data_IF_664193954114
#
_entry.id   IF_664193954114
#
_cell.length_a   1.000
_cell.length_b   1.000
_cell.length_c   1.000
_cell.angle_alpha   90.00
_cell.angle_beta   90.00
_cell.angle_gamma   90.00
#
_symmetry.space_group_name_H-M   'P 1'
#
loop_
_entity.id
_entity.type
_entity.pdbx_description
1 polymer ?
#
# COMPACT_ATOMS: atom_id res chain seq x y z
N UNK A 1 -47.65 -10.53 -0.61
CA UNK A 1 -48.28 -10.35 -0.93
C UNK A 1 -47.11 -8.90 -1.94
N UNK A 2 -46.73 -8.99 -2.98
CA UNK A 2 -46.12 -8.24 -4.08
C UNK A 2 -47.56 -7.24 -3.77
N UNK A 3 -47.06 -5.96 -3.90
CA UNK A 3 -48.42 -4.59 -4.01
C UNK A 3 -48.22 -3.92 -5.71
N UNK A 4 -48.62 -3.73 -6.18
CA UNK A 4 -48.48 -2.80 -7.55
C UNK A 4 -47.26 -1.52 -7.44
N UNK A 5 -46.68 -0.97 -8.18
CA UNK A 5 -45.92 -0.22 -7.97
C UNK A 5 -46.30 1.39 -8.40
N UNK A 6 -47.65 0.95 -9.48
CA UNK A 6 -48.43 2.12 -9.35
C UNK A 6 -49.08 2.26 -8.12
N UNK A 7 -48.91 1.79 -6.85
CA UNK A 7 -49.79 2.16 -5.35
C UNK A 7 -51.24 2.44 -5.18
N UNK A 8 -51.86 1.76 -6.25
CA UNK A 8 -53.26 2.00 -6.52
C UNK A 8 -54.29 1.52 -5.25
N UNK A 9 -53.35 0.54 -4.10
CA UNK A 9 -54.32 0.53 -2.83
C UNK A 9 -53.91 2.04 -2.10
N UNK A 10 -53.59 2.81 -2.67
CA UNK A 10 -53.44 3.75 -1.93
C UNK A 10 -54.40 4.97 -2.36
N UNK A 11 -55.07 4.38 -3.76
CA UNK A 11 -56.07 5.68 -3.77
C UNK A 11 -57.39 5.96 -3.38
N UNK A 12 -57.67 7.03 -3.54
CA UNK A 12 -59.24 7.24 -2.51
C UNK A 12 -60.01 8.11 -3.23
N UNK A 13 -60.85 8.75 -2.74
CA UNK A 13 -61.98 9.94 -3.20
C UNK A 13 -61.95 10.56 -3.52
N UNK A 14 -60.50 11.56 -2.94
CA UNK A 14 -59.94 12.99 -3.19
C UNK A 14 -58.82 12.29 -4.07
N UNK A 15 -58.36 11.23 -4.63
CA UNK A 15 -57.26 11.17 -5.43
C UNK A 15 -57.36 11.53 -6.88
N UNK A 16 -56.99 12.50 -7.44
CA UNK A 16 -56.82 13.22 -8.85
C UNK A 16 -57.23 12.32 -10.04
N UNK A 17 -57.54 11.84 -10.69
CA UNK A 17 -57.79 10.38 -11.49
C UNK A 17 -56.65 10.67 -12.57
N UNK A 18 -56.66 12.33 -13.36
CA UNK A 18 -56.24 12.80 -14.31
C UNK A 18 -54.72 12.16 -14.02
N UNK A 19 -54.13 12.57 -12.59
CA UNK A 19 -52.82 12.45 -12.06
C UNK A 19 -52.19 11.27 -11.77
N UNK A 20 -52.98 10.13 -11.91
CA UNK A 20 -52.82 8.39 -11.39
C UNK A 20 -52.97 7.68 -12.96
N UNK A 21 -53.72 8.69 -13.81
CA UNK A 21 -53.26 8.28 -15.27
C UNK A 21 -52.01 8.04 -15.74
N UNK A 22 -51.39 9.61 -15.45
CA UNK A 22 -50.28 10.01 -15.80
C UNK A 22 -48.88 9.65 -14.87
N UNK A 23 -49.67 8.72 -13.72
CA UNK A 23 -48.49 8.28 -13.39
C UNK A 23 -48.45 6.48 -14.37
N UNK A 24 -49.55 5.90 -13.95
CA UNK A 24 -49.82 4.97 -14.97
C UNK A 24 -48.83 4.82 -16.37
N UNK A 25 -49.16 6.16 -17.52
CA UNK A 25 -48.44 6.25 -18.51
C UNK A 25 -46.95 6.41 -17.97
N UNK A 26 -46.45 7.11 -16.99
CA UNK A 26 -44.84 6.89 -16.40
C UNK A 26 -44.50 5.52 -16.81
N UNK A 27 -45.18 4.76 -15.98
CA UNK A 27 -44.49 3.29 -16.24
C UNK A 27 -44.36 2.99 -17.15
N UNK A 28 -45.31 2.56 -17.66
CA UNK A 28 -45.43 2.15 -19.08
C UNK A 28 -44.41 2.79 -20.13
N UNK A 29 -44.30 4.40 -20.31
CA UNK A 29 -43.31 4.67 -21.10
C UNK A 29 -41.63 5.02 -20.32
N UNK A 30 -41.50 4.15 -19.44
CA UNK A 30 -40.28 4.18 -18.66
C UNK A 30 -39.43 5.56 -18.80
N UNK A 31 -40.38 6.51 -18.22
CA UNK A 31 -39.91 7.63 -18.27
C UNK A 31 -39.36 8.37 -16.19
N UNK A 32 -38.46 9.64 -16.44
CA UNK A 32 -38.72 9.66 -15.10
C UNK A 32 -39.71 10.98 -15.04
N UNK A 33 -40.18 11.15 -14.11
CA UNK A 33 -41.56 11.98 -13.78
C UNK A 33 -41.50 12.29 -12.22
N UNK A 34 -42.03 13.47 -11.83
CA UNK A 34 -42.80 13.79 -10.71
C UNK A 34 -43.98 14.40 -10.69
N UNK A 35 -44.65 13.83 -9.68
CA UNK A 35 -46.16 13.59 -9.53
C UNK A 35 -46.29 14.61 -7.45
N UNK A 36 -47.19 15.26 -7.76
CA UNK A 36 -48.00 15.85 -6.02
C UNK A 36 -49.52 14.79 -6.68
N UNK A 37 -48.94 13.76 -5.27
CA UNK A 37 -50.48 13.02 -5.62
C UNK A 37 -50.88 13.08 -4.23
N UNK A 38 -52.35 13.26 -4.06
CA UNK A 38 -53.24 13.02 -2.61
C UNK A 38 -53.66 11.44 -2.49
N UNK A 39 -52.59 10.59 -1.49
CA UNK A 39 -52.51 9.16 -1.00
C UNK A 39 -53.52 9.29 0.24
N UNK A 40 -54.02 7.84 0.78
CA UNK A 40 -54.23 7.26 1.95
C UNK A 40 -53.78 6.50 2.44
N UNK A 41 -53.36 6.74 3.61
CA UNK A 41 -52.14 6.03 4.90
C UNK A 41 -53.98 4.30 5.07
N UNK A 42 -53.13 3.47 5.79
CA UNK A 42 -53.66 2.60 6.09
C UNK A 42 -55.19 3.04 6.96
N UNK A 43 -54.94 4.35 7.71
CA UNK A 43 -55.72 4.81 8.55
C UNK A 43 -56.86 5.36 7.86
N UNK A 44 -57.13 5.43 6.68
CA UNK A 44 -58.00 6.47 5.36
C UNK A 44 -57.38 7.52 5.87
N UNK A 45 -56.73 8.05 6.26
CA UNK A 45 -56.12 9.58 6.36
C UNK A 45 -55.43 9.66 4.63
N UNK A 46 -56.07 11.19 4.34
CA UNK A 46 -55.68 11.49 3.04
C UNK A 46 -53.90 12.31 3.36
N UNK A 47 -53.12 11.81 2.61
CA UNK A 47 -51.51 12.71 2.67
C UNK A 47 -51.56 13.11 1.12
N UNK A 48 -50.53 14.26 1.52
CA UNK A 48 -50.37 14.54 -0.04
C UNK A 48 -48.62 14.56 0.26
N UNK A 49 -48.52 13.38 -0.98
CA UNK A 49 -47.40 12.88 -1.43
C UNK A 49 -46.73 13.93 -2.53
N UNK A 50 -45.46 14.05 -2.74
CA UNK A 50 -44.49 14.49 -3.97
C UNK A 50 -43.65 12.54 -4.04
N UNK A 51 -44.09 12.68 -5.45
CA UNK A 51 -43.64 10.80 -5.99
C UNK A 51 -42.94 11.18 -6.97
N UNK A 52 -41.72 10.81 -7.03
CA UNK A 52 -40.71 10.87 -8.10
C UNK A 52 -40.43 9.55 -8.30
N UNK A 53 -40.56 9.43 -9.56
CA UNK A 53 -40.61 7.96 -10.28
C UNK A 53 -39.73 7.91 -11.75
N UNK A 54 -38.44 6.76 -11.38
CA UNK A 54 -37.62 6.74 -12.11
C UNK A 54 -37.22 5.58 -12.44
N UNK A 55 -37.14 5.05 -13.44
CA UNK A 55 -36.72 3.61 -14.34
C UNK A 55 -34.73 3.24 -13.81
N UNK A 56 -34.85 2.48 -13.44
CA UNK A 56 -33.14 2.19 -13.43
C UNK A 56 -33.00 1.03 -14.46
N UNK A 57 -32.08 1.57 -15.04
CA UNK A 57 -31.64 0.70 -16.46
C UNK A 57 -30.65 -0.86 -15.69
N UNK A 58 -30.85 -1.39 -16.58
CA UNK A 58 -29.07 -2.19 -16.34
C UNK A 58 -28.20 -2.16 -17.10
N UNK A 59 -27.10 -3.09 -17.55
CA UNK A 59 -26.06 -2.62 -18.57
C UNK A 59 -26.49 -3.17 -20.18
N UNK A 60 -27.68 -3.34 -20.31
CA UNK A 60 -27.75 -3.64 -21.91
C UNK A 60 -28.81 -2.70 -22.16
N UNK A 61 -29.24 -1.28 -20.67
CA UNK A 61 -30.03 -0.18 -21.11
C UNK A 61 -31.62 -0.48 -21.07
N UNK A 62 -31.93 -2.02 -20.85
CA UNK A 62 -32.91 -2.63 -20.34
C UNK A 62 -33.45 -1.84 -18.88
N UNK A 63 -34.60 -1.47 -18.42
CA UNK A 63 -35.55 -0.99 -17.36
C UNK A 63 -35.57 -2.12 -16.21
N UNK A 64 -35.06 -2.57 -15.47
CA UNK A 64 -34.95 -3.95 -14.68
C UNK A 64 -36.08 -3.49 -13.62
N UNK A 65 -35.90 -2.19 -12.59
CA UNK A 65 -36.23 -1.79 -11.58
C UNK A 65 -36.96 -0.29 -11.66
N UNK A 66 -37.36 0.10 -10.90
CA UNK A 66 -38.33 1.63 -10.10
C UNK A 66 -37.98 1.78 -9.45
N UNK A 67 -37.25 3.27 -9.23
CA UNK A 67 -37.36 3.88 -7.72
C UNK A 67 -38.92 4.65 -7.63
N UNK A 68 -38.47 4.58 -6.36
CA UNK A 68 -40.52 5.31 -6.21
C UNK A 68 -39.68 5.98 -5.05
N UNK A 69 -39.73 7.03 -5.31
CA UNK A 69 -39.28 8.28 -3.35
C UNK A 69 -40.48 9.29 -3.15
N UNK A 70 -41.12 9.02 -1.73
CA UNK A 70 -42.07 9.78 -1.57
C UNK A 70 -41.84 10.44 -0.52
N UNK A 71 -42.59 11.55 -0.38
CA UNK A 71 -41.78 13.08 0.45
C UNK A 71 -43.49 12.89 0.82
N UNK A 72 -43.64 13.21 1.91
CA UNK A 72 -44.68 14.17 2.54
C UNK A 72 -44.87 15.72 2.58
N UNK A 73 -45.97 15.85 1.48
CA UNK A 73 -45.90 17.55 1.68
C UNK A 73 -47.09 18.29 2.06
N UNK A 74 -47.85 17.45 2.99
CA UNK A 74 -49.17 17.94 3.27
C UNK A 74 -49.52 19.47 3.93
N UNK A 75 -47.98 19.82 4.68
CA UNK A 75 -48.14 20.62 5.63
C UNK A 75 -47.99 21.82 4.42
N UNK A 76 -47.56 21.68 3.08
CA UNK A 76 -47.41 23.04 1.89
C UNK A 76 -48.60 22.94 1.36
N UNK A 77 -49.79 21.96 1.57
CA UNK A 77 -50.87 21.92 0.90
C UNK A 77 -51.72 22.63 1.84
N UNK A 78 -52.87 23.18 1.19
CA UNK A 78 -53.97 23.55 1.77
C UNK A 78 -54.58 22.17 2.91
N UNK A 79 -54.83 23.17 4.09
CA UNK A 79 -55.32 22.01 4.94
C UNK A 79 -56.79 21.06 4.00
N UNK A 80 -57.17 19.90 4.00
CA UNK A 80 -58.10 19.72 3.53
C UNK A 80 -59.17 19.32 4.57
N UNK A 81 -60.42 20.03 4.72
CA UNK A 81 -61.36 19.87 6.23
C UNK A 81 -61.51 18.83 5.91
N UNK A 82 -61.92 18.33 6.94
CA UNK A 82 -62.35 17.23 7.64
C UNK A 82 -62.80 17.47 8.96
N UNK A 83 -64.14 17.40 9.00
CA UNK A 83 -65.18 18.35 9.90
C UNK A 83 -65.22 17.65 11.81
N UNK A 84 -64.05 16.59 12.03
CA UNK A 84 -64.00 15.84 13.10
C UNK A 84 -62.81 16.08 13.95
N UNK A 85 -62.35 17.58 13.87
CA UNK A 85 -61.28 17.21 15.30
C UNK A 85 -60.84 18.63 15.54
N UNK A 86 -61.44 19.13 16.82
CA UNK A 86 -60.79 20.84 17.16
C UNK A 86 -59.54 20.57 17.66
N UNK A 87 -58.82 21.63 16.92
CA UNK A 87 -57.30 22.65 17.64
C UNK A 87 -56.22 21.98 17.92
N UNK A 88 -56.14 21.29 18.83
CA UNK A 88 -54.59 20.54 19.59
C UNK A 88 -54.41 19.28 19.15
N UNK A 89 -55.14 18.48 18.70
CA UNK A 89 -54.81 17.09 17.94
C UNK A 89 -54.27 17.54 16.66
N UNK A 90 -54.82 18.59 15.77
CA UNK A 90 -54.38 18.82 14.94
C UNK A 90 -52.90 19.43 14.52
N UNK A 91 -52.80 20.26 15.79
CA UNK A 91 -50.99 20.32 15.58
C UNK A 91 -49.71 19.35 16.38
N UNK A 92 -50.49 18.64 17.10
CA UNK A 92 -49.61 17.42 17.20
C UNK A 92 -49.48 16.50 16.51
N UNK A 93 -50.10 16.04 15.43
CA UNK A 93 -50.25 15.53 14.50
C UNK A 93 -49.68 15.93 13.30
N UNK A 94 -49.67 17.33 13.32
CA UNK A 94 -48.89 17.81 12.21
C UNK A 94 -47.26 18.02 12.26
N UNK A 95 -46.72 18.23 13.81
CA UNK A 95 -45.74 17.96 14.24
C UNK A 95 -45.21 16.54 14.18
N UNK A 96 -45.93 15.56 14.17
CA UNK A 96 -45.28 14.08 13.81
C UNK A 96 -44.99 13.43 12.62
N UNK A 97 -45.90 14.71 11.77
CA UNK A 97 -45.70 13.85 10.27
C UNK A 97 -44.42 14.80 9.86
N UNK A 98 -43.91 15.77 10.67
CA UNK A 98 -42.77 16.94 10.23
C UNK A 98 -41.85 16.31 10.52
N UNK A 99 -41.31 15.16 11.46
CA UNK A 99 -40.48 14.60 12.25
C UNK A 99 -38.83 14.14 10.69
N UNK A 100 -40.04 13.49 10.24
CA UNK A 100 -39.07 12.27 9.10
C UNK A 100 -38.19 13.41 7.94
N UNK A 101 -38.61 14.81 7.81
CA UNK A 101 -38.19 15.62 7.32
C UNK A 101 -37.32 16.89 8.03
N UNK A 102 -37.39 16.68 9.28
CA UNK A 102 -36.20 17.77 9.81
C UNK A 102 -35.55 17.12 10.57
N UNK A 103 -34.83 16.20 10.58
CA UNK A 103 -34.19 15.39 11.86
C UNK A 103 -32.98 15.61 11.70
N UNK A 104 -32.01 15.34 10.07
CA UNK A 104 -30.79 15.38 9.77
C UNK A 104 -30.52 16.96 8.87
N UNK A 105 -30.80 17.18 8.62
CA UNK A 105 -30.33 18.31 7.37
C UNK A 105 -30.71 19.59 7.70
N UNK A 106 -30.69 20.26 9.31
CA UNK A 106 -31.33 22.33 9.54
C UNK A 106 -30.71 22.27 11.23
N UNK A 107 -29.23 22.56 10.72
CA UNK A 107 -28.58 23.25 12.10
C UNK A 107 -28.25 24.42 11.56
N UNK A 108 -28.60 24.71 10.68
CA UNK A 108 -28.15 26.44 9.89
C UNK A 108 -29.00 27.01 9.49
N UNK A 109 -29.51 28.05 9.91
CA UNK A 109 -30.59 28.99 9.47
C UNK A 109 -31.42 29.71 10.12
N UNK A 110 -31.23 31.08 10.82
CA UNK A 110 -31.92 32.24 11.18
C UNK A 110 -33.65 32.45 10.80
N UNK A 111 -34.37 32.81 11.66
CA UNK A 111 -35.61 33.20 12.14
C UNK A 111 -36.03 34.64 10.75
N UNK A 112 -36.56 34.50 9.72
CA UNK A 112 -37.38 35.31 8.63
C UNK A 112 -38.34 34.72 8.37
N UNK A 113 -39.38 36.10 8.76
CA UNK A 113 -40.64 35.82 7.73
C UNK A 113 -40.43 36.49 6.62
N UNK A 114 -41.28 35.90 5.85
CA UNK A 114 -42.12 36.57 4.72
C UNK A 114 -41.83 35.78 3.60
N UNK A 115 -42.10 35.24 2.24
CA UNK A 115 -42.09 34.54 1.05
C UNK A 115 -42.63 33.36 1.07
N UNK A 116 -43.76 33.28 0.83
CA UNK A 116 -44.84 31.90 0.73
C UNK A 116 -44.23 30.78 -0.72
N UNK A 117 -44.34 31.85 -1.88
CA UNK A 117 -43.69 31.14 -2.86
C UNK A 117 -42.44 30.83 -3.37
N UNK A 118 -41.40 31.57 -3.48
CA UNK A 118 -40.09 31.13 -3.13
C UNK A 118 -39.36 29.85 -2.29
N UNK A 119 -40.12 30.08 -1.13
CA UNK A 119 -39.31 29.00 -0.30
C UNK A 119 -39.71 27.36 -0.79
N UNK A 120 -40.89 27.69 -1.76
CA UNK A 120 -41.35 26.24 -1.73
C UNK A 120 -40.83 25.26 -2.97
N UNK A 121 -40.13 26.42 -4.12
CA UNK A 121 -39.83 26.13 -5.08
C UNK A 121 -37.70 26.28 -4.71
N UNK A 122 -37.46 26.78 -4.25
CA UNK A 122 -35.89 26.13 -3.25
C UNK A 122 -35.83 24.79 -2.72
N UNK A 123 -36.93 24.53 -1.76
CA UNK A 123 -36.41 23.25 -0.84
C UNK A 123 -37.14 22.04 -1.96
N UNK A 124 -38.09 22.14 -2.68
CA UNK A 124 -38.42 21.24 -3.78
C UNK A 124 -37.11 21.04 -4.50
N UNK A 125 -36.32 22.00 -5.05
CA UNK A 125 -35.25 21.66 -5.93
C UNK A 125 -34.00 21.44 -5.04
N UNK A 126 -34.16 21.29 -3.52
CA UNK A 126 -32.86 20.74 -3.01
C UNK A 126 -33.36 19.01 -3.00
N UNK A 127 -34.79 18.62 -2.43
CA UNK A 127 -35.16 17.73 -2.52
C UNK A 127 -34.77 17.12 -3.61
N UNK A 128 -34.84 17.37 -4.90
CA UNK A 128 -34.73 17.50 -6.39
C UNK A 128 -33.63 16.90 -6.83
N UNK A 129 -32.65 17.91 -6.42
CA UNK A 129 -31.05 17.68 -6.52
C UNK A 129 -30.48 16.54 -5.97
N UNK A 130 -30.64 15.95 -4.65
CA UNK A 130 -30.79 15.39 -3.85
C UNK A 130 -30.58 13.60 -4.71
N UNK A 131 -32.03 13.49 -5.18
CA UNK A 131 -32.44 12.64 -6.13
C UNK A 131 -31.76 12.55 -7.95
N UNK A 132 -31.19 13.57 -8.20
CA UNK A 132 -30.82 13.52 -9.82
C UNK A 132 -29.46 13.20 -9.59
N UNK A 133 -28.24 13.50 -8.38
CA UNK A 133 -27.37 12.92 -8.38
C UNK A 133 -26.93 11.46 -7.98
N UNK A 134 -27.30 10.76 -7.78
CA UNK A 134 -27.84 9.39 -7.63
C UNK A 134 -28.84 8.54 -8.01
N UNK A 135 -29.10 8.26 -9.33
CA UNK A 135 -29.72 7.20 -9.59
C UNK A 135 -28.86 5.67 -9.35
N UNK A 136 -28.52 5.46 -9.22
CA UNK A 136 -28.08 3.92 -9.00
C UNK A 136 -28.22 3.20 -10.11
N UNK A 137 -27.53 3.36 -10.96
CA UNK A 137 -28.12 1.90 -12.07
C UNK A 137 -27.61 0.72 -11.47
N UNK A 138 -28.80 -0.53 -11.91
CA UNK A 138 -28.39 -1.61 -11.61
C UNK A 138 -26.97 -2.19 -12.22
N UNK A 139 -25.97 -1.80 -12.01
CA UNK A 139 -24.38 -2.25 -12.65
C UNK A 139 -23.57 -3.20 -11.52
N UNK A 140 -22.99 -3.91 -12.06
CA UNK A 140 -21.76 -4.86 -11.32
C UNK A 140 -21.00 -3.77 -11.74
N UNK A 141 -20.98 -2.23 -11.79
CA UNK A 141 -19.58 -1.40 -11.94
C UNK A 141 -18.30 -2.20 -10.58
N UNK A 142 -17.24 -2.10 -10.96
CA UNK A 142 -16.20 -2.31 -9.99
C UNK A 142 -15.69 -0.67 -9.15
N UNK A 143 -15.80 -0.49 -7.87
CA UNK A 143 -15.69 0.23 -7.18
C UNK A 143 -14.76 1.21 -7.59
N UNK A 144 -15.83 2.56 -7.81
CA UNK A 144 -15.30 3.95 -8.53
C UNK A 144 -14.38 4.11 -7.50
N UNK A 145 -13.02 4.29 -8.00
CA UNK A 145 -11.45 4.48 -7.57
C UNK A 145 -11.88 6.09 -7.53
N UNK A 146 -11.56 6.97 -6.65
CA UNK A 146 -11.17 8.67 -6.95
C UNK A 146 -9.87 8.53 -7.83
N UNK A 147 -9.91 9.43 -8.83
CA UNK A 147 -8.77 9.90 -10.11
C UNK A 147 -7.74 9.98 -9.17
N UNK A 148 -6.43 9.58 -9.63
CA UNK A 148 -5.35 9.27 -8.82
C UNK A 148 -4.98 7.97 -7.91
N UNK A 149 -6.04 7.08 -7.53
CA UNK A 149 -5.61 6.31 -6.90
C UNK A 149 -5.59 4.82 -7.66
N UNK A 150 -4.22 3.54 -7.11
CA UNK A 150 -3.91 3.05 -7.67
C UNK A 150 -4.36 1.68 -6.88
N UNK A 151 -5.03 0.56 -7.58
CA UNK A 151 -5.44 -0.63 -7.40
C UNK A 151 -4.34 -0.89 -6.88
N UNK A 152 -4.58 -1.65 -6.21
CA UNK A 152 -3.44 -2.80 -5.29
C UNK A 152 -3.39 -3.77 -6.26
N UNK A 153 -4.00 -4.77 -6.98
CA UNK A 153 -4.08 -6.30 -7.89
C UNK A 153 -4.57 -5.41 -9.37
N UNK A 154 -4.26 -3.90 -9.29
CA UNK A 154 -3.87 -3.48 -11.05
C UNK A 154 -2.28 -4.22 -11.84
N UNK A 155 -2.66 -4.69 -12.73
CA UNK A 155 -1.23 -5.47 -13.57
C UNK A 155 -0.19 -4.58 -13.29
N UNK A 156 -0.66 -3.27 -13.36
CA UNK A 156 0.59 -2.43 -13.56
C UNK A 156 1.43 -2.37 -12.17
N UNK A 157 0.67 -2.36 -11.08
CA UNK A 157 0.87 -2.41 -9.65
C UNK A 157 2.15 -3.75 -9.52
N UNK A 158 1.59 -4.95 -9.88
CA UNK A 158 2.26 -6.17 -9.97
C UNK A 158 3.07 -6.01 -10.84
N UNK A 159 3.33 -5.63 -11.67
CA UNK A 159 4.75 -5.77 -12.64
C UNK A 159 5.70 -4.80 -11.91
N UNK A 160 5.19 -3.35 -11.75
CA UNK A 160 6.22 -2.66 -10.35
C UNK A 160 6.27 -3.04 -9.22
N UNK A 161 5.99 -3.93 -8.32
CA UNK A 161 6.10 -5.19 -7.58
C UNK A 161 7.43 -5.61 -7.60
N UNK A 162 7.09 -6.69 -8.97
CA UNK A 162 8.52 -7.57 -9.20
C UNK A 162 9.38 -6.51 -9.82
N UNK A 163 9.56 -5.39 -10.38
CA UNK A 163 10.53 -4.60 -10.48
C UNK A 163 11.18 -4.15 -9.07
N UNK A 164 10.52 -3.76 -8.39
CA UNK A 164 10.83 -3.46 -6.78
C UNK A 164 11.72 -4.92 -6.51
N UNK A 165 10.95 -5.94 -6.13
CA UNK A 165 11.39 -6.94 -6.15
C UNK A 165 12.95 -7.21 -6.28
N UNK A 166 13.42 -7.22 -7.52
CA UNK A 166 14.50 -7.51 -8.36
C UNK A 166 15.66 -6.18 -7.87
N UNK A 167 14.84 -5.11 -7.94
CA UNK A 167 15.94 -3.70 -7.44
C UNK A 167 16.26 -4.30 -5.82
N UNK A 168 15.40 -4.48 -5.10
CA UNK A 168 15.46 -4.88 -3.47
C UNK A 168 16.54 -5.95 -3.54
N UNK A 169 16.97 -7.04 -4.54
CA UNK A 169 17.46 -8.19 -4.09
C UNK A 169 19.04 -7.83 -4.97
N UNK A 170 19.15 -6.68 -6.34
CA UNK A 170 19.82 -6.22 -6.61
C UNK A 170 21.20 -5.36 -5.71
N UNK A 171 20.18 -4.36 -4.63
CA UNK A 171 20.86 -3.59 -3.11
C UNK A 171 21.13 -4.62 -2.43
N UNK A 172 20.79 -5.84 -2.35
CA UNK A 172 20.82 -6.56 -1.09
C UNK A 172 22.38 -7.44 -1.32
N UNK A 173 22.92 -7.26 -2.55
CA UNK A 173 23.91 -8.06 -2.80
C UNK A 173 25.10 -7.18 -3.33
N UNK A 174 24.75 -5.85 -4.01
CA UNK A 174 25.92 -4.77 -4.18
C UNK A 174 26.37 -3.99 -2.96
N UNK A 175 25.50 -3.82 -1.71
CA UNK A 175 25.80 -2.67 -0.36
C UNK A 175 26.63 -3.66 0.40
N UNK A 176 26.24 -4.95 0.61
CA UNK A 176 28.06 -5.70 1.27
C UNK A 176 29.04 -5.56 0.63
N UNK A 177 28.71 -6.05 -0.77
CA UNK A 177 29.71 -6.07 -1.58
C UNK A 177 30.71 -4.48 -1.52
N UNK A 178 29.74 -3.87 -1.64
CA UNK A 178 30.50 -2.44 -2.20
C UNK A 178 31.44 -1.91 -0.97
N UNK A 179 30.61 -2.43 0.33
CA UNK A 179 31.45 -1.43 1.94
C UNK A 179 32.19 -3.05 2.45
N UNK A 180 32.62 -3.71 2.14
CA UNK A 180 33.59 -4.91 2.16
C UNK A 180 34.63 -4.76 1.57
N UNK A 181 34.57 -5.04 -0.10
CA UNK A 181 35.70 -5.11 -0.95
C UNK A 181 36.19 -3.68 -1.03
N UNK A 182 35.38 -2.94 -0.92
CA UNK A 182 36.03 -1.30 -1.26
C UNK A 182 36.11 -1.18 -2.59
N UNK A 183 35.15 -1.35 -3.19
CA UNK A 183 35.56 -1.18 -4.65
C UNK A 183 35.16 0.28 -4.39
N UNK A 184 36.99 0.81 -5.45
CA UNK A 184 37.11 1.87 -5.68
C UNK A 184 36.17 2.69 -6.56
N UNK A 185 35.22 3.70 -5.64
CA UNK A 185 33.93 4.56 -6.55
C UNK A 185 34.70 5.19 -7.22
N UNK A 186 35.70 4.67 -8.31
CA UNK A 186 36.51 5.68 -9.03
C UNK A 186 35.64 5.83 -10.64
N UNK A 187 34.79 4.55 -10.91
CA UNK A 187 33.88 4.45 -11.71
C UNK A 187 32.44 5.19 -11.32
N UNK A 188 32.35 6.46 -12.26
CA UNK A 188 31.35 7.11 -12.09
C UNK A 188 30.26 6.38 -12.33
N UNK A 189 30.15 5.65 -13.27
CA UNK A 189 28.95 4.69 -14.09
C UNK A 189 28.48 3.92 -13.39
N UNK A 190 28.79 3.62 -11.29
CA UNK A 190 28.55 2.60 -10.58
C UNK A 190 27.32 3.37 -9.78
N UNK A 191 28.13 4.99 -9.26
CA UNK A 191 27.78 5.71 -8.71
C UNK A 191 25.77 6.36 -9.58
N UNK A 192 26.17 6.55 -11.04
CA UNK A 192 25.06 6.72 -11.37
C UNK A 192 23.92 5.81 -11.26
N UNK A 193 24.18 4.42 -11.58
CA UNK A 193 23.27 2.98 -11.77
C UNK A 193 22.97 3.66 -9.99
N UNK A 194 23.59 3.36 -8.62
CA UNK A 194 22.95 3.38 -7.80
C UNK A 194 21.98 4.77 -7.50
N UNK A 195 22.82 5.77 -8.22
CA UNK A 195 21.50 6.68 -7.88
C UNK A 195 20.28 6.71 -8.52
N UNK A 196 20.23 5.97 -10.32
CA UNK A 196 18.98 5.78 -10.80
C UNK A 196 17.96 4.65 -9.68
N UNK A 197 18.55 4.27 -9.46
CA UNK A 197 18.03 2.35 -8.02
C UNK A 197 17.41 3.49 -7.46
N UNK A 198 18.20 4.56 -6.56
CA UNK A 198 17.53 5.19 -5.48
C UNK A 198 16.37 6.15 -5.98
N UNK A 199 16.56 6.81 -7.15
CA UNK A 199 15.36 7.17 -7.71
C UNK A 199 13.61 6.39 -7.79
N UNK A 200 13.93 5.23 -8.46
CA UNK A 200 13.36 4.07 -8.60
C UNK A 200 12.03 3.79 -7.01
N UNK A 201 12.91 3.74 -6.66
CA UNK A 201 12.78 3.80 -4.71
C UNK A 201 11.66 4.85 -4.35
N UNK A 202 12.43 6.15 -4.34
CA UNK A 202 11.59 7.09 -4.31
C UNK A 202 10.58 7.49 -4.80
N UNK A 203 10.14 6.64 -6.45
CA UNK A 203 8.84 6.41 -7.05
C UNK A 203 8.05 5.72 -6.60
N UNK A 204 8.74 4.44 -5.70
CA UNK A 204 8.06 3.42 -5.02
C UNK A 204 7.10 4.22 -3.86
N UNK A 205 7.99 4.68 -3.17
CA UNK A 205 7.23 5.51 -2.14
C UNK A 205 6.02 6.46 -2.53
N UNK A 206 6.28 7.03 -3.55
CA UNK A 206 5.05 8.25 -4.20
C UNK A 206 4.20 7.17 -4.18
N UNK A 207 4.20 6.13 -5.12
CA UNK A 207 3.40 5.26 -5.55
C UNK A 207 2.19 4.06 -4.40
N UNK A 208 3.51 4.04 -2.76
CA UNK A 208 2.50 3.38 -1.79
C UNK A 208 1.45 4.47 -1.19
N UNK A 209 1.79 5.75 -1.43
CA UNK A 209 0.84 7.08 -1.31
C UNK A 209 -0.31 7.01 -2.00
N UNK A 210 0.00 6.13 -3.11
CA UNK A 210 -1.35 6.51 -4.21
C UNK A 210 -2.12 4.73 -4.23
N UNK A 211 -1.59 4.08 -3.45
CA UNK A 211 -2.14 3.00 -3.76
C UNK A 211 -3.20 2.19 -2.42
N UNK A 212 -4.05 1.86 -2.80
CA UNK A 212 -5.02 0.94 -1.95
C UNK A 212 -4.39 -0.06 -1.03
N UNK A 213 -5.13 -0.20 0.31
CA UNK A 213 -4.83 -1.32 1.19
C UNK A 213 -6.37 -2.27 1.50
N UNK A 214 -6.19 -3.22 2.16
CA UNK A 214 -6.62 -4.23 2.19
C UNK A 214 -6.93 -4.42 4.17
N UNK A 215 -8.03 -3.77 4.37
CA UNK A 215 -8.23 -3.71 5.87
C UNK A 215 -8.35 -5.02 6.48
N UNK A 216 -8.04 -4.85 7.83
CA UNK A 216 -7.95 -6.37 8.76
C UNK A 216 -9.82 -7.18 8.50
N UNK A 217 -10.61 -6.43 8.22
CA UNK A 217 -11.86 -6.68 7.49
C UNK A 217 -12.15 -7.22 6.50
N UNK A 218 -11.11 -7.22 5.59
CA UNK A 218 -11.10 -8.12 4.53
C UNK A 218 -11.63 -6.85 3.06
N UNK A 219 -11.70 -5.68 3.55
CA UNK A 219 -12.65 -4.44 2.83
C UNK A 219 -11.15 -3.63 2.24
N UNK A 220 -11.79 -2.85 0.69
CA UNK A 220 -10.75 -2.77 0.08
C UNK A 220 -10.89 -0.83 0.21
N UNK A 221 -9.56 -0.35 1.23
CA UNK A 221 -9.83 0.62 2.03
C UNK A 221 -9.06 1.74 0.62
N UNK A 222 -9.92 2.94 0.21
CA UNK A 222 -9.67 3.95 -1.17
C UNK A 222 -9.85 4.82 -0.50
N UNK A 223 -9.97 5.74 0.62
CA UNK A 223 -10.01 6.77 1.30
C UNK A 223 -7.86 7.53 1.53
N UNK A 224 -7.83 8.24 0.36
CA UNK A 224 -6.64 9.09 0.43
C UNK A 224 -6.10 9.58 1.53
N UNK A 225 -6.98 10.00 2.78
CA UNK A 225 -6.56 10.24 4.10
C UNK A 225 -5.76 9.10 5.12
N UNK A 226 -6.76 7.99 5.06
CA UNK A 226 -6.69 6.95 5.83
C UNK A 226 -5.64 6.17 5.13
N UNK A 227 -5.41 6.07 3.54
CA UNK A 227 -4.45 5.53 3.19
C UNK A 227 -2.67 6.20 3.40
N UNK A 228 -2.71 7.50 3.37
CA UNK A 228 -1.34 7.69 3.56
C UNK A 228 -1.39 7.96 5.15
N UNK A 229 -2.02 8.30 6.27
CA UNK A 229 -2.14 8.06 7.59
C UNK A 229 -1.03 6.69 7.92
N UNK A 230 -2.33 5.69 7.77
CA UNK A 230 -1.66 4.46 7.63
C UNK A 230 -0.12 3.94 7.05
N UNK A 231 0.01 4.38 5.96
CA UNK A 231 1.28 4.30 5.65
C UNK A 231 2.49 4.82 6.07
N UNK A 232 2.35 6.22 6.95
CA UNK A 232 2.93 7.04 7.34
C UNK A 232 3.53 6.17 8.88
N UNK A 233 2.09 5.56 9.24
CA UNK A 233 2.43 4.88 11.10
C UNK A 233 3.12 3.73 10.61
N UNK A 234 3.18 2.99 9.68
CA UNK A 234 3.32 1.79 9.71
C UNK A 234 4.85 1.36 8.75
N UNK A 235 5.21 2.29 7.63
CA UNK A 235 6.55 2.07 6.78
C UNK A 235 7.07 2.43 6.11
N UNK A 236 6.40 4.17 6.39
CA UNK A 236 6.80 5.38 5.65
C UNK A 236 8.68 5.47 6.21
N UNK A 237 8.31 5.65 7.48
CA UNK A 237 10.18 6.22 8.18
C UNK A 237 11.00 5.05 7.83
N UNK A 238 10.49 3.69 7.85
CA UNK A 238 11.67 2.69 7.02
C UNK A 238 12.03 3.19 6.00
N UNK A 239 11.12 3.26 4.78
CA UNK A 239 11.13 3.40 3.41
C UNK A 239 11.94 4.79 3.15
N UNK A 240 11.75 5.60 4.00
CA UNK A 240 12.61 6.99 3.40
C UNK A 240 13.82 6.84 3.87
N UNK A 241 14.60 6.00 5.29
CA UNK A 241 15.64 6.03 5.56
C UNK A 241 16.35 5.73 4.62
N UNK A 242 15.83 4.28 4.73
CA UNK A 242 16.07 3.08 3.75
C UNK A 242 16.65 4.01 2.18
N UNK A 243 15.92 4.72 1.69
CA UNK A 243 16.04 5.42 0.12
C UNK A 243 16.97 6.60 -0.17
N UNK A 244 17.58 6.87 1.27
CA UNK A 244 18.40 8.61 1.27
C UNK A 244 19.78 7.89 0.34
N UNK A 245 19.63 8.99 -0.61
CA UNK A 245 21.07 9.02 -1.54
C UNK A 245 22.45 9.41 -0.93
N UNK A 246 22.84 8.64 -0.02
CA UNK A 246 23.88 9.05 1.22
C UNK A 246 25.51 9.31 0.38
N UNK A 247 25.18 8.95 -0.89
CA UNK A 247 26.41 9.07 -1.53
C UNK A 247 26.69 10.49 -2.35
N UNK A 248 25.07 10.71 -2.74
CA UNK A 248 25.33 12.22 -3.12
C UNK A 248 25.82 13.49 -2.30
N UNK A 249 24.79 13.05 -1.31
CA UNK A 249 25.12 13.79 0.07
C UNK A 249 26.87 14.39 0.52
N UNK A 250 27.49 12.91 0.79
CA UNK A 250 28.77 12.91 0.82
C UNK A 250 29.43 13.53 -0.39
N UNK A 251 29.08 14.02 -1.50
CA UNK A 251 29.79 14.58 -2.26
C UNK A 251 29.50 16.16 -2.60
N UNK A 252 28.70 16.48 -2.55
CA UNK A 252 28.49 17.79 -2.13
C UNK A 252 29.15 18.65 -0.75
N UNK A 253 29.13 17.64 0.60
CA UNK A 253 29.68 18.07 1.64
C UNK A 253 30.90 18.02 1.63
N UNK A 254 31.90 18.73 1.78
CA UNK A 254 33.71 18.39 1.71
C UNK A 254 34.05 18.16 2.83
N UNK A 255 33.07 16.90 3.70
CA UNK A 255 33.26 17.04 4.72
C UNK A 255 34.38 15.89 5.39
N UNK A 256 35.47 16.22 6.31
CA UNK A 256 36.30 15.34 6.93
C UNK A 256 36.48 13.91 6.61
N UNK A 257 37.66 13.09 6.29
CA UNK A 257 37.62 11.81 6.03
C UNK A 257 36.54 10.82 7.12
N UNK A 258 36.98 11.21 8.14
CA UNK A 258 36.17 10.26 9.28
C UNK A 258 34.82 10.13 9.31
N UNK A 259 34.07 11.46 9.00
CA UNK A 259 32.63 11.77 8.41
C UNK A 259 32.22 11.09 7.48
N UNK A 260 33.05 11.11 6.11
CA UNK A 260 32.46 10.59 5.09
C UNK A 260 33.02 8.44 5.10
N UNK A 261 33.52 8.36 5.73
CA UNK A 261 33.57 6.65 6.33
C UNK A 261 32.81 6.38 6.75
N UNK A 262 31.63 7.31 8.17
CA UNK A 262 30.58 6.96 8.74
C UNK A 262 29.25 6.79 7.45
N UNK A 263 29.33 8.13 6.99
CA UNK A 263 28.33 8.38 5.54
C UNK A 263 28.63 6.64 4.86
N UNK A 264 29.61 6.39 4.33
CA UNK A 264 30.02 4.86 3.53
C UNK A 264 29.27 4.01 4.20
N UNK A 265 29.73 3.99 6.02
CA UNK A 265 28.85 2.88 6.63
C UNK A 265 27.62 2.57 6.54
N UNK A 266 26.56 3.62 6.59
CA UNK A 266 25.31 4.28 6.29
C UNK A 266 24.63 3.44 5.62
N UNK A 267 25.20 3.27 4.42
CA UNK A 267 24.63 2.33 3.07
C UNK A 267 23.79 0.78 4.13
N UNK A 268 24.48 0.78 4.21
CA UNK A 268 23.72 -0.74 5.18
C UNK A 268 22.10 -0.50 5.74
N UNK A 269 21.87 0.67 5.62
CA UNK A 269 20.80 1.03 6.11
C UNK A 269 19.77 0.87 4.97
N UNK A 270 20.57 0.75 3.50
CA UNK A 270 19.57 0.62 2.45
C UNK A 270 18.92 -1.02 2.53
N UNK A 271 19.82 -1.78 3.27
CA UNK A 271 19.37 -3.34 3.84
C UNK A 271 18.03 -3.49 4.69
N UNK A 272 17.42 -2.32 4.95
CA UNK A 272 15.46 -2.07 5.53
C UNK A 272 15.09 -2.04 4.31
N UNK A 273 15.44 -2.40 3.03
CA UNK A 273 14.55 -2.52 1.94
C UNK A 273 13.72 -3.94 1.49
N UNK A 274 14.79 -4.88 2.54
CA UNK A 274 14.13 -6.26 1.97
C UNK A 274 12.88 -6.38 2.85
N UNK A 275 12.58 -5.64 3.81
CA UNK A 275 11.23 -5.29 4.62
C UNK A 275 10.13 -5.45 3.83
N UNK A 276 10.46 -5.06 2.61
CA UNK A 276 9.56 -4.93 1.40
C UNK A 276 9.17 -6.47 1.12
N UNK A 277 10.10 -7.80 1.05
CA UNK A 277 9.46 -8.78 0.20
C UNK A 277 8.81 -9.45 2.16
N UNK A 278 8.87 -8.86 2.79
CA UNK A 278 8.18 -9.71 3.93
C UNK A 278 6.50 -8.85 4.01
N UNK A 279 6.05 -8.16 3.31
CA UNK A 279 5.25 -7.24 3.12
C UNK A 279 4.33 -8.19 1.68
N UNK A 280 5.13 -8.52 1.19
CA UNK A 280 4.22 -9.52 -0.03
C UNK A 280 4.75 -11.08 0.19
N UNK A 281 5.21 -11.43 1.30
CA UNK A 281 5.73 -13.13 1.41
C UNK A 281 3.73 -13.78 1.57
N UNK A 282 3.27 -13.11 1.94
CA UNK A 282 2.03 -13.59 2.44
C UNK A 282 1.48 -14.53 0.73
N UNK A 283 1.48 -13.27 -0.11
CA UNK A 283 1.10 -13.47 -1.32
C UNK A 283 2.03 -14.94 -2.14
N UNK A 284 3.22 -14.84 -1.42
CA UNK A 284 4.39 -15.80 -2.00
C UNK A 284 3.58 -17.85 -1.28
N UNK A 285 3.54 -17.47 -0.08
CA UNK A 285 3.27 -18.55 0.52
C UNK A 285 1.94 -19.33 0.09
N UNK A 286 1.15 -18.41 -0.57
CA UNK A 286 0.20 -19.59 -1.26
C UNK A 286 0.79 -20.66 -2.46
N UNK A 287 1.92 -20.24 -2.97
CA UNK A 287 2.71 -20.88 -4.38
C UNK A 287 3.66 -21.58 -3.40
N UNK A 288 3.86 -22.73 -3.37
CA UNK A 288 4.75 -23.96 -2.72
C UNK A 288 6.24 -23.70 -3.99
N UNK A 289 6.03 -23.65 -4.64
CA UNK A 289 7.16 -24.03 -5.73
C UNK A 289 7.95 -22.22 -5.69
N UNK A 290 7.11 -21.21 -4.98
CA UNK A 290 7.75 -19.48 -5.09
C UNK A 290 8.08 -20.07 -3.68
N UNK A 291 7.54 -20.58 -3.19
CA UNK A 291 8.58 -20.48 -1.60
C UNK A 291 9.69 -21.07 -1.49
N UNK A 292 10.07 -21.91 -2.18
CA UNK A 292 11.23 -23.10 -2.34
C UNK A 292 12.40 -22.09 -3.26
N UNK A 293 11.51 -21.75 -4.14
CA UNK A 293 12.74 -20.36 -4.94
C UNK A 293 13.75 -19.10 -3.84
N UNK A 294 12.49 -18.69 -3.36
CA UNK A 294 12.51 -17.78 -1.84
C UNK A 294 13.60 -18.35 -1.48
N UNK A 295 13.34 -19.43 -1.01
CA UNK A 295 14.15 -19.85 0.43
C UNK A 295 15.63 -20.67 -0.30
N UNK A 296 15.74 -20.80 -1.55
CA UNK A 296 17.41 -20.75 -2.14
C UNK A 296 17.28 -19.13 -2.68
N UNK A 297 17.05 -18.45 -2.58
CA UNK A 297 17.37 -17.21 -2.95
C UNK A 297 18.17 -16.47 -1.67
N UNK A 298 17.40 -16.76 -0.58
CA UNK A 298 17.43 -16.36 0.88
C UNK A 298 18.80 -16.71 0.89
N UNK A 299 19.10 -18.14 0.81
CA UNK A 299 20.20 -18.87 1.20
C UNK A 299 21.47 -18.25 0.45
N UNK A 300 21.12 -18.33 -0.55
CA UNK A 300 22.44 -17.70 -1.71
C UNK A 300 22.75 -15.97 -0.84
N UNK A 301 21.92 -15.24 -0.42
CA UNK A 301 22.32 -13.91 0.03
C UNK A 301 22.56 -14.00 1.29
N UNK A 302 22.25 -15.03 2.11
CA UNK A 302 22.90 -15.12 3.69
C UNK A 302 24.55 -15.40 2.99
N UNK A 303 24.64 -16.59 2.02
CA UNK A 303 25.69 -17.18 2.38
C UNK A 303 26.32 -15.82 1.55
N UNK A 304 26.62 -15.09 0.56
CA UNK A 304 27.08 -13.90 -0.03
C UNK A 304 27.30 -12.25 1.44
N UNK A 305 26.29 -12.16 2.15
CA UNK A 305 26.19 -11.44 3.19
C UNK A 305 27.62 -12.21 4.45
N UNK A 306 27.66 -13.61 4.45
CA UNK A 306 28.57 -13.75 5.65
C UNK A 306 29.93 -13.76 4.74
N UNK A 307 29.49 -14.23 3.33
CA UNK A 307 31.24 -14.09 2.96
C UNK A 307 31.88 -12.24 3.05
N UNK A 308 31.09 -11.79 2.73
CA UNK A 308 31.22 -10.51 2.59
C UNK A 308 31.92 -9.58 4.17
N UNK A 309 31.21 -10.64 4.74
CA UNK A 309 31.99 -9.99 6.21
C UNK A 309 33.06 -11.18 6.81
N UNK A 310 33.53 -12.39 6.50
CA UNK A 310 34.24 -13.07 6.52
C UNK A 310 35.41 -12.05 5.42
N UNK A 311 34.87 -12.27 4.80
CA UNK A 311 36.38 -10.30 4.39
C UNK A 311 36.84 -9.76 4.95
N UNK A 312 35.57 -8.77 5.48
CA UNK A 312 35.73 -8.00 6.31
C UNK A 312 36.78 -7.96 7.69
N UNK A 313 36.50 -9.12 7.94
CA UNK A 313 37.52 -10.01 9.07
C UNK A 313 38.60 -10.07 8.31
N UNK A 314 39.47 -10.76 7.73
CA UNK A 314 40.38 -11.00 7.17
C UNK A 314 41.02 -9.21 6.55
N UNK A 315 40.61 -8.89 6.03
CA UNK A 315 41.26 -7.40 5.61
C UNK A 315 41.92 -6.66 7.27
N UNK A 316 40.78 -6.94 8.06
CA UNK A 316 40.75 -5.85 9.07
C UNK A 316 42.37 -6.92 9.85
N UNK A 317 42.16 -8.08 9.84
CA UNK A 317 42.89 -8.90 10.41
C UNK A 317 44.61 -8.84 9.72
N UNK A 318 44.69 -9.03 8.95
CA UNK A 318 46.13 -9.16 7.74
C UNK A 318 46.60 -8.00 8.30
N UNK A 319 46.20 -6.90 8.42
CA UNK A 319 46.84 -5.81 8.82
C UNK A 319 46.32 -5.06 10.33
N UNK A 320 47.03 -5.77 11.29
CA UNK A 320 46.41 -5.19 12.51
C UNK A 320 47.13 -4.01 12.44
N UNK A 321 46.05 -2.94 12.95
CA UNK A 321 46.13 -1.18 12.64
C UNK A 321 46.81 -0.39 13.84
N UNK A 322 47.29 -1.47 15.18
CA UNK A 322 48.26 -1.47 16.05
C UNK A 322 49.70 -1.77 15.73
N UNK A 323 50.42 -2.32 15.22
CA UNK A 323 51.52 -2.28 15.03
C UNK A 323 51.92 -2.63 13.67
N UNK A 324 50.97 -1.95 12.72
CA UNK A 324 50.91 -2.62 11.38
C UNK A 324 52.11 -4.09 10.95
N UNK A 325 51.86 -4.29 11.59
CA UNK A 325 52.74 -6.03 11.62
C UNK A 325 51.53 -7.16 10.97
N UNK A 326 51.94 -7.48 10.05
CA UNK A 326 51.30 -8.68 9.14
C UNK A 326 51.23 -9.82 9.77
N UNK A 327 49.75 -9.92 9.54
CA UNK A 327 49.45 -11.25 10.63
C UNK A 327 49.14 -12.09 10.09
N UNK A 328 50.68 -13.32 9.93
CA UNK A 328 51.06 -14.64 8.58
C UNK A 328 49.78 -15.53 9.30
N UNK A 329 49.21 -15.87 10.36
CA UNK A 329 48.20 -16.60 10.90
C UNK A 329 46.71 -16.81 10.06
N UNK A 330 46.60 -15.59 9.14
CA UNK A 330 45.66 -14.87 8.77
C UNK A 330 45.18 -15.90 7.50
N UNK A 331 43.65 -16.48 7.37
CA UNK A 331 42.96 -16.68 5.99
C UNK A 331 43.38 -15.95 5.14
N UNK A 332 43.61 -14.71 4.48
CA UNK A 332 43.88 -14.10 3.81
C UNK A 332 45.32 -13.43 3.14
N UNK A 333 45.67 -14.13 4.67
CA UNK A 333 47.47 -14.19 3.91
C UNK A 333 47.87 -15.18 3.49
N UNK A 334 46.67 -16.22 4.01
CA UNK A 334 47.45 -17.71 3.42
C UNK A 334 47.07 -17.85 2.03
N UNK A 335 45.65 -17.19 1.71
CA UNK A 335 45.37 -17.52 0.28
C UNK A 335 46.33 -16.70 -0.25
N UNK A 336 46.51 -15.90 -0.04
CA UNK A 336 47.84 -14.73 -0.93
C UNK A 336 49.08 -15.78 -1.37
N UNK A 337 49.27 -16.45 -0.13
CA UNK A 337 50.47 -17.44 -0.04
C UNK A 337 50.12 -18.69 -1.72
N UNK A 338 49.32 -19.18 -1.47
CA UNK A 338 48.78 -20.62 -1.98
C UNK A 338 48.24 -19.60 -3.80
N UNK A 339 47.99 -18.70 -3.69
CA UNK A 339 47.54 -17.95 -5.23
C UNK A 339 48.80 -17.73 -5.82
N UNK A 340 50.41 -17.53 -5.32
CA UNK A 340 51.55 -17.10 -5.98
C UNK A 340 51.68 -15.57 -5.71
N UNK A 341 51.00 -14.70 -4.87
CA UNK A 341 50.78 -13.17 -4.90
C UNK A 341 50.50 -13.26 -3.35
N UNK A 342 51.61 -13.24 -2.93
CA UNK A 342 51.98 -13.03 -1.59
C UNK A 342 52.66 -11.24 -0.81
N UNK A 343 51.66 -11.24 -0.36
CA UNK A 343 51.71 -9.57 0.81
C UNK A 343 53.58 -9.07 0.83
N UNK A 344 53.67 -8.15 -0.39
CA UNK A 344 54.97 -7.42 0.24
C UNK A 344 55.09 -6.10 0.58
N UNK A 345 56.03 -6.27 1.72
CA UNK A 345 56.63 -4.99 2.17
C UNK A 345 57.62 -4.01 1.72
N UNK A 346 56.64 -2.57 1.06
CA UNK A 346 57.61 -1.84 -0.06
C UNK A 346 58.22 -1.03 0.79
N UNK A 347 59.62 -0.92 1.15
CA UNK A 347 60.78 -0.54 1.90
C UNK A 347 60.99 0.83 1.36
N UNK A 348 60.76 0.83 -0.12
CA UNK A 348 61.14 1.99 -1.23
C UNK A 348 60.79 2.88 -0.82
N UNK A 349 59.24 2.74 -0.99
CA UNK A 349 57.93 3.46 -1.32
C UNK A 349 57.33 3.95 0.00
N UNK A 350 55.99 3.87 -0.56
CA UNK A 350 54.88 4.67 0.43
C UNK A 350 54.44 4.02 1.87
N UNK A 351 55.22 3.35 2.32
CA UNK A 351 55.43 2.44 3.94
C UNK A 351 54.22 1.72 3.82
N UNK A 352 53.73 0.93 2.63
CA UNK A 352 52.61 0.31 2.32
C UNK A 352 52.86 -1.21 2.34
N UNK A 353 52.15 -2.46 2.56
CA UNK A 353 51.85 -3.02 2.01
C UNK A 353 51.42 -3.58 0.80
N UNK A 354 51.86 -3.81 -0.20
CA UNK A 354 51.33 -4.17 -1.64
C UNK A 354 52.00 -5.72 -2.06
N UNK A 355 50.87 -6.07 -2.93
CA UNK A 355 50.47 -7.18 -3.36
C UNK A 355 49.47 -7.49 -2.51
N UNK A 356 48.97 -9.06 -2.67
CA UNK A 356 47.83 -9.62 -2.14
C UNK A 356 47.28 -10.22 -3.21
N UNK A 357 45.88 -11.21 -3.22
CA UNK A 357 44.77 -12.32 -3.80
C UNK A 357 44.17 -10.94 -4.81
N UNK A 358 44.03 -11.04 -5.88
CA UNK A 358 42.66 -10.74 -6.55
C UNK A 358 41.81 -10.17 -6.24
N UNK A 359 40.53 -8.94 -6.13
CA UNK A 359 39.56 -9.02 -5.66
C UNK A 359 38.55 -9.99 -5.92
N UNK A 360 38.79 -9.85 -7.21
CA UNK A 360 37.32 -11.82 -7.80
C UNK A 360 37.90 -13.36 -7.45
N UNK A 361 38.86 -13.23 -7.35
CA UNK A 361 39.78 -14.39 -6.90
C UNK A 361 39.23 -14.77 -4.97
N UNK A 362 39.54 -13.66 -4.03
CA UNK A 362 39.31 -13.34 -2.84
C UNK A 362 37.36 -13.44 -2.60
N UNK A 363 36.51 -12.70 -3.43
CA UNK A 363 35.13 -12.90 -3.58
C UNK A 363 34.97 -14.70 -3.74
N UNK A 364 35.20 -15.11 -4.57
CA UNK A 364 34.94 -16.23 -4.75
C UNK A 364 35.45 -17.42 -3.50
N UNK A 365 37.02 -17.38 -3.50
CA UNK A 365 37.15 -17.71 -1.96
C UNK A 365 36.06 -17.72 -0.93
N UNK A 366 36.04 -16.85 -0.29
CA UNK A 366 35.09 -15.84 0.88
C UNK A 366 33.60 -17.02 0.59
N UNK A 367 33.17 -16.71 -0.92
CA UNK A 367 31.29 -17.54 -0.72
C UNK A 367 31.43 -18.76 -0.88
N UNK A 368 32.68 -19.15 -1.28
CA UNK A 368 33.07 -20.89 -1.13
C UNK A 368 33.41 -21.35 0.25
N UNK A 369 33.91 -20.59 1.54
CA UNK A 369 34.45 -20.86 2.39
C UNK A 369 32.88 -20.69 3.25
N UNK A 370 31.63 -19.61 2.69
CA UNK A 370 30.85 -19.82 3.61
C UNK A 370 29.36 -20.77 3.22
N UNK A 371 29.66 -20.86 1.92
CA UNK A 371 29.34 -22.26 0.94
C UNK A 371 29.04 -23.54 1.89
N UNK A 372 31.03 -23.31 2.21
CA UNK A 372 31.08 -25.07 2.38
C UNK A 372 30.55 -25.09 3.90
N UNK A 373 30.47 -24.06 4.52
CA UNK A 373 30.45 -23.60 6.36
C UNK A 373 28.75 -24.03 6.23
N UNK A 374 28.25 -23.26 5.43
CA UNK A 374 26.65 -23.25 5.83
C UNK A 374 25.73 -24.90 5.36
N UNK A 375 26.25 -25.02 4.45
CA UNK A 375 26.14 -26.53 3.90
C UNK A 375 26.46 -27.72 4.87
N UNK A 376 27.60 -27.30 5.80
CA UNK A 376 27.98 -28.53 6.30
C UNK A 376 29.05 -29.17 6.09
N UNK A 377 29.50 -29.30 4.79
CA UNK A 377 30.10 -30.26 4.00
C UNK A 377 32.22 -29.80 4.46
N UNK A 378 32.48 -28.93 4.84
CA UNK A 378 33.61 -28.71 4.82
C UNK A 378 34.51 -29.02 4.70
N UNK A 379 35.15 -28.77 3.66
CA UNK A 379 36.29 -29.36 2.84
C UNK A 379 37.60 -28.90 3.93
N UNK A 380 37.82 -27.96 4.21
CA UNK A 380 38.82 -27.38 5.33
C UNK A 380 40.02 -26.62 3.93
N UNK A 381 40.00 -26.57 2.97
CA UNK A 381 40.91 -25.73 2.00
C UNK A 381 40.94 -24.20 2.82
N UNK A 382 40.17 -23.65 3.04
CA UNK A 382 40.12 -22.08 4.18
C UNK A 382 39.84 -22.68 5.30
N UNK A 383 40.11 -22.20 6.78
CA UNK A 383 40.27 -22.74 7.95
C UNK A 383 40.63 -21.23 9.11
N UNK A 384 39.62 -21.40 9.38
CA UNK A 384 39.65 -20.18 10.64
C UNK A 384 40.61 -20.58 11.43
N UNK A 385 41.88 -19.94 11.60
CA UNK A 385 43.36 -19.64 12.61
C UNK A 385 43.07 -19.02 13.88
N UNK A 386 42.70 -17.73 13.84
CA UNK A 386 42.59 -16.59 14.58
C UNK A 386 41.16 -16.70 15.45
N UNK A 387 41.43 -16.13 16.48
CA UNK A 387 40.48 -16.36 17.64
C UNK A 387 38.92 -16.05 17.10
N UNK A 388 39.23 -14.59 16.00
CA UNK A 388 37.97 -13.64 15.51
C UNK A 388 37.36 -14.28 14.44
N UNK A 389 38.17 -15.01 13.62
CA UNK A 389 37.75 -15.85 12.84
C UNK A 389 37.13 -17.52 13.29
N UNK A 390 37.64 -17.83 14.25
CA UNK A 390 37.02 -19.09 14.72
C UNK A 390 35.48 -18.98 15.25
N UNK A 391 35.40 -17.63 16.55
CA UNK A 391 34.45 -17.25 16.79
C UNK A 391 33.10 -16.90 15.71
N UNK A 392 33.81 -16.33 14.49
CA UNK A 392 33.09 -15.82 13.40
C UNK A 392 32.86 -17.28 12.83
N UNK A 393 33.18 -17.99 12.63
CA UNK A 393 32.76 -19.51 12.34
C UNK A 393 32.26 -20.23 12.85
N UNK A 394 32.04 -20.59 14.17
CA UNK A 394 31.32 -20.74 15.19
C UNK A 394 29.88 -20.57 14.96
N UNK A 395 29.81 -19.43 14.82
CA UNK A 395 28.54 -18.29 14.56
C UNK A 395 27.94 -18.69 13.38
N UNK A 396 28.45 -19.01 12.39
CA UNK A 396 27.85 -19.57 10.73
C UNK A 396 27.46 -20.97 11.24
N UNK A 397 28.49 -21.75 11.59
CA UNK A 397 27.72 -23.06 11.56
C UNK A 397 26.73 -23.44 12.43
N UNK A 398 26.74 -22.50 13.50
CA UNK A 398 25.11 -22.36 14.14
C UNK A 398 23.81 -21.92 13.27
N UNK A 399 24.10 -21.06 12.71
CA UNK A 399 23.48 -20.24 11.64
C UNK A 399 22.76 -21.56 10.53
N UNK A 400 23.75 -22.36 9.95
CA UNK A 400 23.98 -23.16 8.79
C UNK A 400 23.14 -24.19 9.50
N UNK A 401 23.30 -24.54 11.09
CA UNK A 401 22.06 -25.91 11.34
C UNK A 401 20.85 -25.70 11.54
N UNK A 402 20.46 -24.33 11.54
CA UNK A 402 19.21 -23.98 11.53
C UNK A 402 18.78 -23.71 10.61
N UNK A 403 19.15 -23.22 9.02
CA UNK A 403 18.91 -23.45 7.96
C UNK A 403 18.87 -24.44 7.63
N UNK A 404 19.68 -25.81 7.62
CA UNK A 404 19.34 -26.79 7.32
C UNK A 404 17.97 -27.49 8.06
N UNK A 405 18.12 -27.19 9.54
CA UNK A 405 16.76 -27.89 9.95
C UNK A 405 15.74 -27.57 9.50
N UNK A 406 15.87 -25.79 9.46
CA UNK A 406 14.06 -25.20 8.16
C UNK A 406 14.30 -26.11 7.05
N UNK A 407 14.82 -26.16 6.23
CA UNK A 407 14.80 -27.18 5.28
C UNK A 407 14.74 -28.62 5.29
N UNK A 408 14.53 -29.50 6.18
CA UNK A 408 14.69 -30.70 6.48
C UNK A 408 12.72 -30.55 7.15
N UNK A 409 12.12 -29.76 8.20
CA UNK A 409 11.10 -29.57 8.35
C UNK A 409 10.14 -29.28 7.69
N UNK A 410 10.44 -28.95 6.79
CA UNK A 410 9.18 -28.37 5.16
C UNK A 410 9.29 -29.55 4.45
N UNK A 411 10.01 -31.10 4.56
CA UNK A 411 9.72 -32.05 3.51
C UNK A 411 9.74 -33.29 4.50
#
# INVERSE_FOLDING_TARGET
MQKSSTCSFMYGELTEKETCEKVRQTFENYEINSFELLMYKKNRMPVWFFVKIAPIRNEQDKVVLFLCTFSDITAFKQPIEDDSSKGWGKFARLTRALTSSRGVLHQLAPTVHKGESVHKQSRLAEVLQLGSDILPQYKQEAPKTPPHIILHYCTFKTTWDWVILILTFYTAIMVPYNVSFKTKQNNVTWLVVDSIVDVIFLVDIVLNFHTTFVGPAGEVISDPKLIRMNYVKTWFVIDLLSCLPYDVINAFENVDEGISSLFSSLKVVRLLRLGRVARKLDHYIEYGAAVLLLLVCVFGLAAHWLACIWYSIGDYEVINGANHLLRRTSWLYLLGEAAGTPYRFNVSGTEMWEGGPSKDSVYITSLYFTMTSLTSIGFGNIAPTTDAEKIFAVAMMMIGCEVILINYMYW
#
